data_IF_597888614622
#
_entry.id   IF_597888614622
#
_cell.length_a   1.000
_cell.length_b   1.000
_cell.length_c   1.000
_cell.angle_alpha   90.00
_cell.angle_beta   90.00
_cell.angle_gamma   90.00
#
_symmetry.space_group_name_H-M   'P 1'
#
loop_
_entity.id
_entity.type
_entity.pdbx_description
1 polymer ?
#
# COMPACT_ATOMS: atom_id res chain seq x y z
N UNK A 1 4.28 -9.28 -3.64
CA UNK A 1 4.72 -8.00 -4.25
C UNK A 1 4.10 -7.16 -3.47
N UNK A 2 4.48 -5.79 -3.46
CA UNK A 2 4.27 -4.76 -2.59
C UNK A 2 2.33 -4.34 -2.68
N UNK A 3 2.15 -4.60 -3.44
CA UNK A 3 0.82 -4.48 -4.25
C UNK A 3 -0.44 -5.46 -3.84
N UNK A 4 0.30 -6.24 -3.71
CA UNK A 4 -0.89 -7.75 -2.93
C UNK A 4 -0.55 -7.50 -1.56
N UNK A 5 0.05 -7.05 -0.99
CA UNK A 5 -0.18 -6.89 0.48
C UNK A 5 -0.82 -5.53 0.65
N UNK A 6 -0.47 -4.88 -0.08
CA UNK A 6 -1.26 -3.59 0.48
C UNK A 6 -2.99 -4.08 -0.30
N UNK A 7 -2.92 -4.47 -0.99
CA UNK A 7 -4.44 -5.41 -1.53
C UNK A 7 -4.91 -5.80 -0.34
N UNK A 8 -4.31 -6.97 -0.24
CA UNK A 8 -4.71 -7.97 1.30
C UNK A 8 -4.98 -6.86 2.45
N UNK A 9 -4.44 -6.09 2.78
CA UNK A 9 -4.23 -5.33 4.02
C UNK A 9 -5.70 -4.23 3.76
N UNK A 10 -5.98 -3.40 3.11
CA UNK A 10 -6.86 -3.16 2.23
C UNK A 10 -7.94 -3.44 2.12
N UNK A 11 -8.14 -5.37 1.87
CA UNK A 11 -9.55 -6.39 1.78
C UNK A 11 -9.39 -6.70 3.34
N UNK A 12 -8.34 -6.61 4.44
CA UNK A 12 -8.70 -7.00 5.79
C UNK A 12 -9.64 -6.08 6.37
N UNK A 13 -9.40 -4.81 6.12
CA UNK A 13 -9.61 -3.40 6.85
C UNK A 13 -11.00 -3.42 6.34
N UNK A 14 -11.37 -3.57 5.47
CA UNK A 14 -12.90 -3.56 4.40
C UNK A 14 -12.58 -2.09 3.96
N UNK A 15 -11.44 -1.25 3.41
CA UNK A 15 -11.24 -0.38 2.70
C UNK A 15 -11.71 -0.47 1.70
N UNK A 16 -11.72 1.42 0.73
CA UNK A 16 -12.12 0.86 -0.82
C UNK A 16 -10.93 1.77 -0.97
N UNK A 17 -9.89 1.52 -2.38
CA UNK A 17 -9.67 2.03 -3.19
C UNK A 17 -9.57 4.04 -2.77
N UNK A 18 -10.95 4.33 -2.89
CA UNK A 18 -11.42 5.92 -2.44
C UNK A 18 -10.39 5.98 -0.81
N UNK A 19 -11.00 5.20 0.51
CA UNK A 19 -10.61 5.17 1.54
C UNK A 19 -9.36 5.90 1.68
N UNK A 20 -8.46 4.56 0.94
CA UNK A 20 -7.30 4.56 1.27
C UNK A 20 -6.41 5.88 0.56
N UNK A 21 -6.83 6.05 -0.79
CA UNK A 21 -6.20 7.57 -1.07
C UNK A 21 -6.54 8.31 -0.68
N UNK A 22 -7.91 8.30 0.10
CA UNK A 22 -8.56 9.68 1.31
C UNK A 22 -7.42 9.77 2.25
N UNK A 23 -7.09 8.84 3.17
CA UNK A 23 -6.10 8.56 4.28
C UNK A 23 -4.93 8.85 4.24
N UNK A 24 -4.32 8.48 2.65
CA UNK A 24 -3.15 8.44 2.48
C UNK A 24 -2.43 9.81 1.77
N UNK A 25 -3.61 10.95 1.51
CA UNK A 25 -3.32 11.55 0.77
C UNK A 25 -2.92 11.39 -1.35
N UNK A 26 -2.65 10.18 -1.39
CA UNK A 26 -2.02 9.67 -2.56
C UNK A 26 -3.73 9.55 -3.20
N UNK A 27 -3.64 10.41 -5.12
CA UNK A 27 -4.76 10.37 -6.06
C UNK A 27 -5.69 9.49 -5.87
N UNK A 28 -6.80 9.40 -5.56
CA UNK A 28 -7.19 7.97 -5.98
C UNK A 28 -7.48 7.31 -6.96
N UNK A 29 -7.38 8.02 -8.21
CA UNK A 29 -7.02 7.64 -9.82
C UNK A 29 -5.69 6.68 -9.14
N UNK A 30 -4.91 7.03 -8.69
CA UNK A 30 -3.53 6.80 -8.81
C UNK A 30 -3.54 5.18 -7.95
N UNK A 31 -4.31 5.18 -6.86
CA UNK A 31 -4.29 4.37 -5.81
C UNK A 31 -5.48 3.15 -6.54
N UNK A 32 -6.29 3.30 -7.52
CA UNK A 32 -6.98 2.42 -8.39
C UNK A 32 -6.12 1.75 -9.61
N UNK A 33 -5.67 2.62 -10.01
CA UNK A 33 -4.94 2.04 -11.41
C UNK A 33 -3.65 1.51 -10.84
N UNK A 34 -3.13 1.28 -9.46
CA UNK A 34 -2.02 0.60 -8.68
C UNK A 34 -3.05 -0.65 -8.42
N UNK A 35 -3.70 -0.95 -7.38
CA UNK A 35 -4.65 -1.73 -6.88
C UNK A 35 -5.00 -2.71 -8.25
N UNK A 36 -5.32 -2.18 -9.28
CA UNK A 36 -5.99 -2.78 -10.49
C UNK A 36 -4.82 -3.08 -11.54
N UNK A 37 -3.50 -2.80 -10.91
CA UNK A 37 -2.42 -3.51 -11.56
C UNK A 37 -2.12 -2.80 -13.14
N UNK A 38 -2.78 -1.68 -13.51
CA UNK A 38 -2.77 -0.80 -14.50
C UNK A 38 -1.70 0.13 -14.42
N UNK A 39 -0.94 0.48 -13.56
CA UNK A 39 0.18 1.55 -13.30
C UNK A 39 1.10 0.69 -11.88
N UNK A 40 2.15 1.32 -12.58
CA UNK A 40 3.11 1.07 -10.98
C UNK A 40 3.57 2.53 -10.54
N UNK A 41 3.88 2.01 -8.99
CA UNK A 41 4.01 3.88 -8.23
C UNK A 41 5.11 3.61 -7.69
N UNK A 42 5.72 4.90 -7.28
CA UNK A 42 7.17 5.10 -7.21
C UNK A 42 6.91 4.61 -5.53
N UNK A 43 8.53 4.17 -5.01
CA UNK A 43 8.45 3.93 -3.80
C UNK A 43 8.16 4.58 -2.66
N UNK A 44 8.41 6.01 -2.72
CA UNK A 44 7.90 6.70 -1.98
C UNK A 44 6.36 6.77 -2.09
N UNK A 45 5.41 6.71 -3.03
CA UNK A 45 4.17 6.36 -2.83
C UNK A 45 3.65 4.92 -2.33
N UNK A 46 4.54 4.20 -2.36
CA UNK A 46 4.19 2.51 -2.00
C UNK A 46 4.41 2.78 -0.70
N UNK A 47 5.57 3.63 -0.08
CA UNK A 47 5.69 4.10 1.39
C UNK A 47 4.43 4.75 2.46
N UNK A 48 4.42 5.34 1.16
CA UNK A 48 2.90 6.33 2.10
C UNK A 48 1.71 5.24 2.06
N UNK A 49 1.53 4.77 1.01
CA UNK A 49 0.69 3.41 1.38
C UNK A 49 0.75 2.70 2.29
N UNK A 50 1.61 2.17 2.62
CA UNK A 50 2.24 0.94 3.43
C UNK A 50 2.25 2.14 5.10
N UNK A 51 2.94 3.17 5.45
CA UNK A 51 2.99 3.55 6.50
C UNK A 51 1.21 4.10 6.98
N UNK A 52 0.25 4.47 5.88
CA UNK A 52 -0.97 4.69 6.19
C UNK A 52 -1.58 3.62 6.82
N UNK A 53 -1.39 2.68 5.97
CA UNK A 53 -1.82 0.87 6.58
C UNK A 53 -0.96 0.72 7.75
N UNK A 54 -0.18 1.58 8.51
CA UNK A 54 0.58 1.00 9.54
C UNK A 54 1.08 -0.67 9.10
N UNK A 55 1.36 -0.67 7.85
CA UNK A 55 2.17 -1.96 7.47
C UNK A 55 4.01 -1.81 7.77
N UNK A 56 4.54 -1.97 8.69
CA UNK A 56 5.87 -1.87 9.04
C UNK A 56 6.23 -2.70 7.34
N UNK A 57 7.85 -1.14 6.79
CA UNK A 57 8.38 -2.45 5.98
C UNK A 57 9.60 -2.45 6.93
N UNK A 58 9.57 -4.03 7.54
CA UNK A 58 10.57 -5.12 7.80
C UNK A 58 11.36 -5.19 6.49
N UNK A 59 12.14 -4.20 6.58
CA UNK A 59 13.74 -4.67 6.47
C UNK A 59 13.94 -5.88 6.97
N UNK A 60 14.28 -7.11 6.47
CA UNK A 60 14.47 -8.40 7.07
C UNK A 60 16.03 -8.46 7.06
N UNK A 61 16.56 -7.52 7.92
CA UNK A 61 17.60 -7.72 8.28
C UNK A 61 17.68 -9.43 8.93
N UNK A 62 18.11 -9.68 8.43
CA UNK A 62 18.57 -11.60 8.76
C UNK A 62 19.15 -11.33 10.71
N UNK A 63 19.00 -11.83 11.43
CA UNK A 63 19.89 -11.98 12.89
C UNK A 63 19.02 -12.38 13.81
N UNK A 64 18.94 -13.73 14.26
CA UNK A 64 19.95 -14.74 14.28
C UNK A 64 19.78 -15.04 15.24
N UNK A 65 19.80 -16.24 15.96
CA UNK A 65 19.13 -16.61 17.38
C UNK A 65 20.54 -16.11 18.15
#
# INVERSE_FOLDING_TARGET
>A
MFREIIQKEVDRRSWSAYRLGKESGVPIRTVQAYLSGTCDLSGERIAVLCKTLGLELRSTKKGGQ
#
